data_IF_662478496183
#
_entry.id   IF_662478496183
#
_cell.length_a   1.000
_cell.length_b   1.000
_cell.length_c   1.000
_cell.angle_alpha   90.00
_cell.angle_beta   90.00
_cell.angle_gamma   90.00
#
_symmetry.space_group_name_H-M   'P 1'
#
loop_
_entity.id
_entity.type
_entity.pdbx_description
1 polymer ?
#
# COMPACT_ATOMS: atom_id res chain seq x y z
N UNK A 1 -13.54 6.07 2.58
CA UNK A 1 -12.15 6.00 2.16
C UNK A 1 -12.06 5.54 1.03
N UNK A 2 -11.24 6.02 0.13
CA UNK A 2 -11.08 5.87 -0.89
C UNK A 2 -9.57 5.83 -2.09
N UNK A 3 -9.14 4.37 -1.45
CA UNK A 3 -7.48 3.94 -2.00
C UNK A 3 -7.16 4.06 -3.27
N UNK A 4 -8.19 3.75 -3.65
CA UNK A 4 -8.28 3.79 -5.07
C UNK A 4 -7.81 5.18 -5.98
N UNK A 5 -8.51 5.94 -5.09
CA UNK A 5 -7.98 7.35 -5.92
C UNK A 5 -6.53 7.96 -5.18
N UNK A 6 -6.30 7.55 -3.91
CA UNK A 6 -5.17 7.78 -3.48
C UNK A 6 -3.71 7.52 -4.54
N UNK A 7 -3.94 5.94 -4.96
CA UNK A 7 -3.04 5.48 -5.76
C UNK A 7 -2.55 5.97 -7.36
N UNK A 8 -4.24 6.45 -7.64
CA UNK A 8 -4.24 7.34 -9.06
C UNK A 8 -3.34 8.19 -8.97
N UNK A 9 -3.45 9.31 -8.14
CA UNK A 9 -2.78 10.42 -7.60
C UNK A 9 -1.33 10.09 -7.63
N UNK A 10 -0.83 9.39 -7.07
CA UNK A 10 0.36 9.08 -6.35
C UNK A 10 0.58 7.74 -7.32
N UNK A 11 0.69 7.83 -8.77
CA UNK A 11 0.96 7.29 -9.69
C UNK A 11 2.62 7.56 -10.51
N UNK A 12 3.15 5.95 -11.08
CA UNK A 12 4.06 7.18 -12.17
C UNK A 12 3.40 7.78 -12.99
N UNK A 13 2.71 7.67 -14.18
CA UNK A 13 1.95 8.57 -15.04
C UNK A 13 1.70 9.51 -14.60
N UNK A 14 0.99 10.06 -12.95
CA UNK A 14 1.47 11.56 -12.55
C UNK A 14 2.57 12.17 -12.72
N UNK A 15 3.43 11.90 -11.89
CA UNK A 15 4.93 11.86 -12.10
C UNK A 15 5.49 12.11 -13.41
N UNK A 16 5.67 11.07 -14.12
CA UNK A 16 5.73 11.62 -15.68
C UNK A 16 4.98 12.69 -16.37
N UNK A 17 3.83 12.95 -16.30
CA UNK A 17 2.78 13.90 -16.52
C UNK A 17 3.25 15.55 -15.84
N UNK A 18 3.94 15.61 -14.45
CA UNK A 18 4.50 17.11 -13.67
C UNK A 18 5.55 16.97 -14.28
N UNK A 19 6.20 15.91 -14.93
CA UNK A 19 7.97 16.74 -15.41
C UNK A 19 7.12 17.27 -16.60
N UNK A 20 6.45 16.20 -17.68
CA UNK A 20 6.41 17.15 -18.83
C UNK A 20 5.82 18.64 -19.65
N UNK A 21 5.11 18.53 -17.93
CA UNK A 21 3.74 20.43 -18.15
C UNK A 21 4.79 21.08 -16.59
N UNK A 22 5.07 20.53 -15.89
CA UNK A 22 5.52 21.77 -14.92
C UNK A 22 7.07 22.01 -15.06
N UNK A 23 8.07 21.57 -15.38
CA UNK A 23 9.57 22.02 -15.74
C UNK A 23 10.21 21.36 -14.31
N UNK A 24 11.22 22.56 -13.90
CA UNK A 24 12.24 22.34 -12.77
C UNK A 24 11.38 22.49 -11.46
N UNK A 25 10.08 22.98 -11.52
CA UNK A 25 9.16 23.52 -10.45
C UNK A 25 8.53 22.64 -9.94
N UNK A 26 8.41 21.56 -10.98
CA UNK A 26 7.30 20.44 -10.41
C UNK A 26 8.05 18.65 -10.16
N UNK A 27 9.18 19.17 -10.01
CA UNK A 27 10.56 18.25 -10.25
C UNK A 27 10.34 17.28 -8.91
N UNK A 28 10.61 18.16 -7.83
CA UNK A 28 10.10 17.44 -6.46
C UNK A 28 8.89 16.95 -6.19
N UNK A 29 7.78 17.09 -6.77
CA UNK A 29 6.55 16.71 -6.66
C UNK A 29 6.28 15.53 -7.65
N UNK A 30 7.33 15.75 -8.44
CA UNK A 30 7.18 14.40 -9.32
C UNK A 30 7.85 13.01 -9.05
N UNK A 31 9.00 13.59 -7.98
CA UNK A 31 10.14 12.61 -7.41
C UNK A 31 9.17 11.58 -6.29
N UNK A 32 8.63 12.86 -5.18
CA UNK A 32 7.68 12.06 -4.05
C UNK A 32 6.54 11.59 -4.78
N UNK A 33 5.71 11.81 -5.87
CA UNK A 33 5.14 10.46 -6.65
C UNK A 33 5.63 9.41 -6.99
N UNK A 34 6.46 9.36 -7.86
CA UNK A 34 7.20 8.10 -8.20
C UNK A 34 7.78 7.28 -7.30
N UNK A 35 8.48 7.92 -5.97
CA UNK A 35 8.93 6.97 -4.71
C UNK A 35 7.81 6.79 -4.21
N UNK A 36 6.67 7.20 -4.02
CA UNK A 36 5.73 6.28 -2.94
C UNK A 36 4.97 5.02 -4.36
N UNK A 37 4.93 5.79 -5.29
CA UNK A 37 4.21 5.02 -6.23
C UNK A 37 4.96 3.39 -6.30
N UNK A 38 6.69 3.73 -6.66
CA UNK A 38 7.62 2.49 -6.33
C UNK A 38 7.18 1.32 -4.66
N UNK A 39 7.05 2.22 -4.03
CA UNK A 39 7.26 1.98 -2.58
C UNK A 39 5.49 0.83 -2.56
N UNK A 40 4.45 1.56 -3.03
CA UNK A 40 3.47 1.13 -2.87
C UNK A 40 3.68 -0.55 -3.58
N UNK A 41 4.06 -0.46 -4.89
CA UNK A 41 4.35 -1.36 -6.04
C UNK A 41 5.19 -2.58 -5.30
N UNK A 42 6.17 -2.01 -4.42
CA UNK A 42 6.89 -3.00 -3.51
C UNK A 42 5.90 -4.08 -2.68
N UNK A 43 5.08 -3.16 -2.18
CA UNK A 43 4.39 -3.64 -1.12
C UNK A 43 3.16 -4.30 -1.15
N UNK A 44 2.49 -4.65 -2.84
CA UNK A 44 0.98 -4.92 -2.90
C UNK A 44 1.25 -6.03 -4.17
N UNK A 45 2.51 -6.46 -4.28
CA UNK A 45 2.72 -7.91 -5.20
C UNK A 45 1.85 -9.12 -4.83
N UNK A 46 0.55 -8.82 -6.25
CA UNK A 46 -0.33 -10.06 -6.09
C UNK A 46 -0.24 -10.95 -7.13
N UNK A 47 0.75 -11.03 -8.30
CA UNK A 47 0.63 -12.35 -9.41
C UNK A 47 2.07 -12.00 -9.60
N UNK A 48 2.70 -13.43 -10.06
CA UNK A 48 4.19 -13.61 -10.89
C UNK A 48 3.91 -13.76 -12.40
N UNK A 49 3.09 -13.08 -12.90
CA UNK A 49 3.35 -12.92 -14.32
C UNK A 49 4.74 -12.35 -15.16
N UNK A 50 5.55 -11.29 -14.26
CA UNK A 50 6.39 -10.84 -14.60
C UNK A 50 7.41 -11.37 -13.29
N UNK A 51 8.10 -12.10 -14.41
CA UNK A 51 8.77 -12.98 -12.94
C UNK A 51 10.00 -11.83 -12.82
N UNK A 52 10.45 -11.61 -11.52
CA UNK A 52 11.73 -11.48 -10.93
C UNK A 52 11.56 -10.96 -9.62
N UNK A 53 11.42 -12.10 -8.64
CA UNK A 53 11.93 -11.33 -6.98
C UNK A 53 13.29 -10.73 -6.59
N UNK A 54 13.62 -9.69 -7.60
CA UNK A 54 15.11 -9.44 -7.26
C UNK A 54 15.11 -8.17 -6.57
N UNK A 55 14.51 -7.02 -6.38
CA UNK A 55 14.72 -6.07 -6.01
C UNK A 55 13.56 -5.15 -5.11
N UNK A 56 13.00 -5.96 -4.32
CA UNK A 56 12.10 -4.89 -3.84
C UNK A 56 12.18 -4.55 -2.26
N UNK A 57 13.15 -5.25 -1.64
CA UNK A 57 13.70 -5.37 -0.42
C UNK A 57 15.10 -4.36 -0.53
N UNK A 58 15.79 -4.06 -2.02
CA UNK A 58 17.09 -3.50 -1.95
C UNK A 58 16.09 -2.13 -2.50
N UNK A 59 15.26 -1.54 -3.42
CA UNK A 59 15.00 -0.57 -3.80
C UNK A 59 14.19 -0.18 -2.43
N UNK A 60 13.46 -0.61 -1.23
CA UNK A 60 13.12 -0.38 -0.10
C UNK A 60 13.80 0.37 0.86
N UNK A 61 15.08 -0.88 0.68
CA UNK A 61 16.32 0.03 1.84
C UNK A 61 17.39 1.13 0.99
N UNK A 62 18.05 1.43 -0.39
CA UNK A 62 18.74 1.68 -1.14
C UNK A 62 17.98 2.96 -1.62
N UNK A 63 16.66 2.75 -1.99
CA UNK A 63 15.86 4.14 -2.68
C UNK A 63 15.03 4.98 -1.93
N UNK A 64 14.11 4.31 -1.31
CA UNK A 64 12.67 4.82 -0.27
C UNK A 64 12.99 5.06 0.98
N UNK A 65 14.00 4.41 1.80
CA UNK A 65 14.27 5.27 2.86
C UNK A 65 15.49 6.17 3.36
N UNK A 66 16.29 5.93 2.28
CA UNK A 66 17.27 7.38 1.88
C UNK A 66 16.64 8.50 1.62
N UNK A 67 15.90 8.43 0.63
CA UNK A 67 14.91 9.54 0.08
C UNK A 67 14.02 10.05 1.39
N UNK A 68 13.33 9.42 2.12
CA UNK A 68 12.79 10.12 3.44
C UNK A 68 13.86 10.51 4.53
N UNK A 69 14.90 10.07 4.37
CA UNK A 69 16.15 10.76 5.22
C UNK A 69 16.29 12.37 4.82
N UNK A 70 16.75 12.47 3.88
CA UNK A 70 17.10 13.21 2.53
C UNK A 70 15.98 14.52 3.04
N UNK A 71 14.89 13.71 2.89
CA UNK A 71 13.14 14.59 2.35
C UNK A 71 13.52 15.52 3.81
N UNK A 72 13.12 14.89 4.63
CA UNK A 72 13.51 15.12 6.22
C UNK A 72 14.72 16.16 6.70
N UNK A 73 15.49 16.29 6.28
CA UNK A 73 17.08 16.89 6.43
C UNK A 73 16.65 17.96 5.18
N UNK A 74 16.60 18.06 4.21
CA UNK A 74 16.30 18.81 3.54
C UNK A 74 15.27 19.98 3.77
N UNK A 75 14.12 19.74 4.76
CA UNK A 75 13.38 20.71 4.56
C UNK A 75 13.66 21.03 6.29
N UNK A 76 14.40 20.72 7.16
CA UNK A 76 15.20 20.87 8.47
C UNK A 76 16.40 22.11 8.36
N UNK A 77 17.02 21.71 7.07
CA UNK A 77 18.03 22.79 6.74
C UNK A 77 17.78 24.43 6.10
N UNK A 78 16.36 24.24 5.61
CA UNK A 78 15.91 25.21 5.08
C UNK A 78 15.51 26.44 6.12
N UNK A 79 16.06 27.70 5.20
CA UNK A 79 16.08 29.05 6.08
C UNK A 79 14.74 29.78 5.96
N UNK A 80 14.48 31.02 6.63
CA UNK A 80 14.02 31.49 6.38
C UNK A 80 11.97 31.02 6.11
N UNK A 81 11.72 29.96 6.74
CA UNK A 81 10.54 29.25 7.21
C UNK A 81 10.29 29.26 8.84
N UNK A 82 8.88 29.16 9.03
CA UNK A 82 8.86 29.05 10.87
C UNK A 82 8.71 27.70 11.34
N UNK A 83 8.97 27.34 12.37
CA UNK A 83 8.65 25.81 13.08
C UNK A 83 7.77 25.15 12.20
N UNK A 84 6.09 25.78 12.45
CA UNK A 84 5.05 25.24 11.94
C UNK A 84 5.09 25.42 10.41
N UNK A 85 5.00 25.93 9.75
CA UNK A 85 5.50 26.17 7.79
C UNK A 85 6.35 24.68 7.98
N UNK A 86 7.12 24.68 8.69
CA UNK A 86 8.79 23.60 7.99
C UNK A 86 7.82 22.15 8.19
N UNK A 87 6.81 22.04 9.33
CA UNK A 87 6.02 20.86 9.74
C UNK A 87 4.92 20.42 8.51
N UNK A 88 4.44 21.54 8.27
CA UNK A 88 3.63 21.20 6.77
C UNK A 88 4.10 20.79 5.55
N UNK A 89 5.28 20.38 5.27
CA UNK A 89 5.96 20.13 4.72
C UNK A 89 6.81 18.97 4.46
N UNK A 90 6.65 18.60 5.53
CA UNK A 90 6.86 16.71 6.10
C UNK A 90 5.05 16.10 5.87
N UNK A 91 5.51 14.33 6.04
CA UNK A 91 4.71 13.98 7.03
C UNK A 91 4.42 14.28 8.37
N UNK A 92 3.15 13.54 8.57
CA UNK A 92 2.78 13.69 10.29
C UNK A 92 3.67 12.62 10.47
N UNK A 93 4.27 12.77 11.88
CA UNK A 93 5.74 12.30 12.83
C UNK A 93 4.70 10.69 13.04
N UNK A 94 3.80 10.52 13.23
CA UNK A 94 2.96 9.03 13.04
C UNK A 94 3.25 8.47 11.71
N UNK A 95 2.90 8.73 10.46
CA UNK A 95 2.93 8.75 9.22
C UNK A 95 4.06 8.06 8.83
N UNK A 96 5.16 9.37 9.27
CA UNK A 96 6.79 9.13 8.54
C UNK A 96 7.50 7.92 9.28
N UNK A 97 7.50 7.63 10.68
CA UNK A 97 7.38 6.50 11.64
C UNK A 97 7.24 5.21 11.26
N UNK A 98 5.60 4.74 10.62
CA UNK A 98 5.13 4.26 10.13
C UNK A 98 5.71 3.50 8.64
N UNK A 99 5.85 4.49 7.70
CA UNK A 99 6.35 4.06 6.81
C UNK A 99 7.90 3.62 7.28
N UNK A 100 8.68 4.20 7.67
CA UNK A 100 10.20 3.60 8.18
C UNK A 100 10.17 1.85 8.66
N UNK A 101 9.11 2.19 9.86
CA UNK A 101 8.72 0.17 10.18
C UNK A 101 8.03 0.11 9.16
N UNK A 102 7.00 0.28 8.19
CA UNK A 102 6.96 -0.55 7.38
C UNK A 102 7.90 -1.32 5.90
N UNK A 103 8.72 -0.17 6.01
CA UNK A 103 9.86 -0.56 4.95
C UNK A 103 10.78 -1.40 5.83
N UNK A 104 11.56 -1.04 6.78
CA UNK A 104 12.42 -1.68 7.58
C UNK A 104 12.13 -3.37 7.62
N UNK A 105 10.82 -3.31 8.79
CA UNK A 105 10.52 -4.34 9.03
C UNK A 105 10.26 -5.55 7.71
N UNK A 106 9.87 -5.11 6.71
CA UNK A 106 9.72 -5.77 5.30
C UNK A 106 10.67 -6.24 4.87
N UNK A 107 12.25 -5.53 4.59
CA UNK A 107 13.15 -5.73 4.26
C UNK A 107 14.06 -6.97 5.36
N UNK A 108 13.76 -6.49 6.19
CA UNK A 108 14.44 -7.72 7.78
C UNK A 108 13.39 -9.08 6.96
N UNK A 109 11.78 -8.99 7.18
CA UNK A 109 10.92 -10.24 6.82
C UNK A 109 11.21 -11.05 5.95
N UNK A 110 11.74 -10.37 4.47
CA UNK A 110 12.65 -10.76 3.65
C UNK A 110 13.61 -11.51 3.70
N UNK A 111 14.60 -10.69 4.08
CA UNK A 111 16.03 -11.57 4.51
C UNK A 111 15.82 -12.89 5.39
N UNK A 112 15.20 -12.48 6.45
CA UNK A 112 14.98 -13.79 7.39
C UNK A 112 14.12 -15.13 6.66
N UNK A 113 12.86 -15.09 5.71
CA UNK A 113 12.46 -15.64 5.28
C UNK A 113 13.41 -16.45 3.61
N UNK A 114 14.72 -15.85 2.96
CA UNK A 114 15.16 -16.18 2.13
C UNK A 114 16.30 -16.81 3.26
N UNK A 115 16.56 -16.77 4.61
CA UNK A 115 17.18 -17.87 5.48
C UNK A 115 16.96 -19.15 5.28
N UNK A 116 15.62 -19.50 5.48
CA UNK A 116 14.82 -20.46 5.29
C UNK A 116 15.02 -21.66 4.61
N UNK A 117 15.30 -22.83 4.59
CA UNK A 117 15.82 -23.51 3.55
C UNK A 117 14.70 -24.20 2.49
N UNK A 118 13.61 -24.19 3.39
CA UNK A 118 12.25 -24.83 2.61
C UNK A 118 12.28 -23.07 1.59
N UNK A 119 12.59 -22.49 2.11
CA UNK A 119 12.10 -21.36 1.29
C UNK A 119 12.59 -20.71 0.43
N UNK A 120 13.95 -21.23 0.45
CA UNK A 120 14.99 -21.21 -1.01
C UNK A 120 14.44 -22.11 -1.95
N UNK A 121 14.01 -23.09 -1.53
CA UNK A 121 13.10 -24.41 -2.33
C UNK A 121 12.27 -24.12 -3.34
N UNK A 122 10.66 -23.50 -2.30
CA UNK A 122 9.90 -23.07 -2.75
C UNK A 122 10.13 -21.59 -3.20
N UNK A 123 10.25 -21.10 -4.06
CA UNK A 123 10.31 -19.52 -4.40
C UNK A 123 9.27 -18.55 -4.08
N UNK A 124 9.47 -18.58 -2.65
CA UNK A 124 8.06 -18.06 -1.99
C UNK A 124 8.04 -16.81 -2.76
N UNK A 125 6.82 -17.19 -3.01
CA UNK A 125 5.69 -15.68 -3.29
C UNK A 125 5.16 -15.09 -2.35
N UNK A 126 6.10 -14.21 -2.25
CA UNK A 126 5.90 -12.95 -0.68
C UNK A 126 4.51 -12.16 -1.67
N UNK A 127 3.69 -12.49 -1.71
CA UNK A 127 2.54 -11.74 -1.58
C UNK A 127 2.11 -10.77 -0.98
N UNK A 128 2.79 -9.95 -0.63
CA UNK A 128 2.97 -8.83 0.36
C UNK A 128 1.54 -8.54 0.62
N UNK A 129 0.90 -8.10 -0.31
CA UNK A 129 -0.75 -8.48 -0.17
C UNK A 129 -1.29 -8.66 1.02
N UNK A 130 -0.94 -9.96 1.42
CA UNK A 130 -1.43 -10.60 2.48
C UNK A 130 -1.18 -10.62 3.62
N UNK A 131 0.33 -9.52 4.02
CA UNK A 131 0.59 -8.71 5.10
C UNK A 131 -0.29 -7.98 5.47
N UNK A 132 -0.89 -7.18 4.60
CA UNK A 132 -1.99 -6.00 4.82
C UNK A 132 -3.25 -6.51 5.07
N UNK A 133 -4.00 -5.48 6.09
CA UNK A 133 -5.19 -5.73 6.51
C UNK A 133 -6.49 -5.70 5.39
N UNK A 134 -6.16 -5.64 4.48
CA UNK A 134 -6.64 -5.46 3.47
C UNK A 134 -7.84 -6.80 3.60
N UNK A 135 -7.72 -8.15 3.55
CA UNK A 135 -8.59 -8.97 3.83
C UNK A 135 -9.44 -8.76 5.15
N UNK A 136 -9.18 -8.68 6.07
CA UNK A 136 -9.96 -8.29 7.47
C UNK A 136 -11.09 -7.14 6.90
N UNK A 137 -10.75 -5.90 6.62
CA UNK A 137 -11.26 -4.84 6.19
C UNK A 137 -12.75 -5.17 4.71
N UNK A 138 -12.43 -5.85 3.87
CA UNK A 138 -13.09 -6.85 2.73
C UNK A 138 -14.30 -7.57 4.04
N UNK A 139 -13.80 -8.58 4.65
CA UNK A 139 -14.34 -9.51 5.50
C UNK A 139 -15.10 -8.38 6.70
N UNK A 140 -14.83 -7.03 7.05
CA UNK A 140 -15.98 -6.31 7.56
C UNK A 140 -17.15 -5.16 6.78
N UNK A 141 -16.42 -5.61 5.50
CA UNK A 141 -17.28 -4.83 4.54
C UNK A 141 -18.63 -5.89 4.22
N UNK A 142 -18.77 -7.76 4.41
CA UNK A 142 -19.79 -8.26 4.12
C UNK A 142 -20.53 -8.28 4.21
N UNK A 143 -20.44 -8.34 5.94
CA UNK A 143 -21.80 -8.08 6.90
C UNK A 143 -22.64 -6.84 6.75
N UNK A 144 -21.96 -5.52 6.87
CA UNK A 144 -22.52 -4.42 5.51
C UNK A 144 -23.04 -4.29 4.86
N UNK A 145 -22.19 -5.02 3.77
CA UNK A 145 -23.28 -5.35 2.24
C UNK A 145 -24.36 -6.13 2.04
N UNK A 146 -24.60 -7.04 3.15
CA UNK A 146 -25.75 -8.07 3.43
C UNK A 146 -27.32 -7.23 4.03
N UNK A 147 -26.90 -6.49 4.39
CA UNK A 147 -28.25 -5.66 5.53
C UNK A 147 -28.36 -4.48 4.68
N UNK A 148 -28.39 -4.24 3.39
CA UNK A 148 -29.22 -3.10 2.24
C UNK A 148 -28.76 -1.87 3.25
N UNK A 149 -30.30 -0.59 3.83
CA UNK A 149 -30.10 0.39 4.62
C UNK A 149 -29.20 0.03 6.07
N UNK A 150 -29.11 -1.04 6.82
CA UNK A 150 -28.14 -1.15 7.80
C UNK A 150 -26.66 -1.24 7.74
N UNK A 151 -26.19 -0.14 7.31
CA UNK A 151 -24.85 -0.26 7.01
C UNK A 151 -23.91 0.00 8.48
N UNK A 152 -24.78 0.43 9.53
CA UNK A 152 -24.42 -0.01 10.79
C UNK A 152 -25.15 -0.66 11.76
N UNK A 153 -24.43 -2.13 11.83
CA UNK A 153 -25.33 -3.13 12.31
C UNK A 153 -25.07 -2.68 13.70
N UNK A 154 -25.87 -3.36 14.61
CA UNK A 154 -25.25 -3.71 16.12
C UNK A 154 -24.75 -4.96 16.41
N UNK A 155 -24.04 -5.10 17.54
CA UNK A 155 -23.38 -6.09 17.67
C UNK A 155 -23.61 -7.39 17.51
N UNK A 156 -25.02 -7.89 17.67
CA UNK A 156 -26.06 -8.88 17.47
C UNK A 156 -26.15 -9.26 16.13
N UNK A 157 -26.85 -8.05 15.24
CA UNK A 157 -26.90 -7.81 14.28
C UNK A 157 -25.30 -8.59 13.49
N UNK A 158 -24.22 -8.22 13.81
CA UNK A 158 -23.25 -8.62 13.39
C UNK A 158 -23.08 -10.24 13.52
N UNK A 159 -23.01 -10.66 14.67
CA UNK A 159 -23.12 -11.83 14.63
C UNK A 159 -23.83 -12.82 14.40
N UNK A 160 -25.19 -12.49 14.26
CA UNK A 160 -25.83 -13.68 13.03
C UNK A 160 -25.70 -13.41 11.34
N UNK A 161 -25.23 -12.17 11.27
CA UNK A 161 -24.58 -11.91 9.86
C UNK A 161 -23.14 -12.66 9.50
N UNK A 162 -22.42 -12.75 10.46
CA UNK A 162 -21.09 -13.43 10.72
C UNK A 162 -21.19 -14.89 10.19
N UNK A 163 -22.49 -15.59 11.17
CA UNK A 163 -22.77 -16.89 11.08
C UNK A 163 -23.23 -17.31 9.78
N UNK A 164 -24.15 -16.46 9.50
CA UNK A 164 -24.35 -16.87 7.91
C UNK A 164 -23.80 -16.74 7.35
N UNK A 165 -22.83 -16.20 6.87
CA UNK A 165 -21.42 -15.65 6.43
C UNK A 165 -21.11 -16.79 6.54
N UNK A 166 -20.61 -18.01 7.94
CA UNK A 166 -19.39 -18.76 8.09
C UNK A 166 -20.25 -19.82 7.27
N UNK A 167 -21.56 -20.21 7.27
CA UNK A 167 -22.07 -21.41 6.59
C UNK A 167 -22.16 -21.35 5.27
N UNK A 168 -21.93 -20.35 4.60
CA UNK A 168 -21.91 -20.15 3.22
C UNK A 168 -20.56 -20.07 2.53
N UNK A 169 -19.57 -19.51 3.35
CA UNK A 169 -17.97 -19.72 2.77
C UNK A 169 -17.52 -20.78 3.10
N UNK A 170 -18.31 -22.25 3.64
CA UNK A 170 -18.06 -23.57 2.80
C UNK A 170 -18.00 -23.87 1.35
N UNK A 171 -18.58 -22.73 0.52
CA UNK A 171 -18.79 -22.83 -0.59
C UNK A 171 -18.45 -21.86 -1.28
N UNK A 172 -17.60 -20.97 -0.93
CA UNK A 172 -16.63 -19.95 -2.11
C UNK A 172 -15.63 -18.84 -1.37
N UNK A 173 -14.58 -19.58 -1.61
CA UNK A 173 -13.63 -18.05 -1.24
C UNK A 173 -13.62 -17.33 -2.56
N UNK A 174 -13.99 -15.93 -2.26
CA UNK A 174 -13.92 -14.76 -2.96
C UNK A 174 -12.27 -14.44 -3.34
N UNK A 175 -11.34 -14.07 -4.55
CA UNK A 175 -10.70 -14.01 -4.74
C UNK A 175 -10.13 -12.34 -4.02
N UNK A 176 -8.80 -12.43 -3.70
CA UNK A 176 -8.69 -11.70 -2.44
C UNK A 176 -8.24 -10.61 -3.89
N UNK A 177 -8.92 -9.54 -4.20
CA UNK A 177 -8.33 -8.42 -5.61
C UNK A 177 -7.59 -7.06 -4.69
N UNK A 178 -6.46 -6.70 -5.60
CA UNK A 178 -5.54 -5.40 -5.00
C UNK A 178 -6.80 -4.49 -4.80
N UNK A 179 -6.02 -3.38 -4.19
CA UNK A 179 -6.17 -1.93 -2.94
C UNK A 179 -5.76 -0.86 -3.69
N UNK A 180 -4.72 -1.11 -4.67
CA UNK A 180 -3.73 0.08 -5.58
C UNK A 180 -4.58 0.07 -6.46
N UNK A 181 -5.39 -0.68 -7.67
CA UNK A 181 -5.64 -0.65 -9.08
C UNK A 181 -6.77 -1.24 -9.27
N UNK A 182 -7.29 -0.45 -9.75
CA UNK A 182 -8.88 -0.84 -10.05
C UNK A 182 -8.62 -1.05 -11.35
N UNK A 183 -9.88 -2.28 -11.44
CA UNK A 183 -10.08 -2.95 -12.60
C UNK A 183 -11.29 -3.04 -12.68
N UNK A 184 -11.72 -2.24 -13.76
CA UNK A 184 -12.74 -2.15 -14.68
C UNK A 184 -13.41 -3.74 -14.77
N UNK A 185 -14.60 -3.90 -14.02
CA UNK A 185 -15.11 -5.45 -14.70
C UNK A 185 -16.04 -5.20 -15.68
N UNK A 186 -15.69 -5.43 -17.36
CA UNK A 186 -17.04 -5.90 -17.98
C UNK A 186 -18.19 -6.85 -17.35
N UNK A 187 -19.06 -5.92 -16.75
CA UNK A 187 -19.83 -7.04 -16.19
C UNK A 187 -20.45 -8.00 -17.51
N UNK A 188 -19.80 -9.24 -18.27
CA UNK A 188 -21.17 -9.97 -19.23
C UNK A 188 -21.99 -11.01 -18.03
N UNK A 189 -23.28 -10.25 -18.01
CA UNK A 189 -24.12 -10.99 -17.63
C UNK A 189 -24.93 -11.11 -19.08
#
# INVERSE_FOLDING_TARGET
>A
MRVDVASQVLSASVSKVLKLTGGLVSEETAMFALTLDKFFDCLNVTNFTNGTRSDQDVRLKNEFLPYLDQWEHAVQERHGFTKTRMMLMLLSHETGLGLRVIATSFVEFIKYLSCLPDVKEIRLALFSKRISQVPLKNDFGCPRQRGGTSDNPTVSNYFSKTDALRVVDLFGCNEVKGNCRGVKMTRNC
#
